data_IF_102111156383
#
_entry.id   IF_102111156383
#
_cell.length_a   1.000
_cell.length_b   1.000
_cell.length_c   1.000
_cell.angle_alpha   90.00
_cell.angle_beta   90.00
_cell.angle_gamma   90.00
#
_symmetry.space_group_name_H-M   'P 1'
#
loop_
_entity.id
_entity.type
_entity.pdbx_description
1 polymer ?
#
# COMPACT_ATOMS: atom_id res chain seq x y z
N UNK A 1 19.94 -32.17 -0.23
CA UNK A 1 19.07 -31.68 1.00
C UNK A 1 18.39 -32.67 1.82
N UNK A 2 19.04 -32.53 3.36
CA UNK A 2 17.87 -33.11 4.81
C UNK A 2 16.80 -32.50 4.70
N UNK A 3 15.73 -32.94 5.32
CA UNK A 3 14.32 -32.73 5.14
C UNK A 3 14.32 -31.54 6.55
N UNK A 4 15.62 -31.99 7.30
CA UNK A 4 16.01 -30.72 8.48
C UNK A 4 16.47 -29.07 7.87
N UNK A 5 17.21 -29.47 6.60
CA UNK A 5 17.53 -28.37 5.67
C UNK A 5 16.26 -27.70 5.01
N UNK A 6 15.68 -28.49 4.45
CA UNK A 6 13.74 -27.99 4.27
C UNK A 6 13.21 -27.45 5.00
N UNK A 7 12.77 -27.79 5.69
CA UNK A 7 12.34 -27.22 7.24
C UNK A 7 12.92 -25.98 7.70
N UNK A 8 14.31 -26.07 7.72
CA UNK A 8 14.94 -24.66 8.51
C UNK A 8 14.72 -23.16 7.22
N UNK A 9 15.28 -23.75 5.46
CA UNK A 9 14.67 -22.53 5.11
C UNK A 9 13.13 -22.34 4.97
N UNK A 10 11.97 -22.96 5.30
CA UNK A 10 10.99 -22.72 5.27
C UNK A 10 10.72 -21.74 6.56
N UNK A 11 11.10 -21.85 7.56
CA UNK A 11 11.01 -21.38 8.90
C UNK A 11 11.97 -19.69 8.67
N UNK A 12 12.99 -20.04 7.90
CA UNK A 12 13.68 -18.71 7.72
C UNK A 12 12.54 -17.92 6.54
N UNK A 13 11.66 -18.13 5.51
CA UNK A 13 11.00 -17.84 4.47
C UNK A 13 9.70 -16.92 5.10
N UNK A 14 9.25 -17.63 6.20
CA UNK A 14 7.64 -17.17 6.80
C UNK A 14 8.15 -15.82 7.35
N UNK A 15 6.81 -14.54 7.27
CA UNK A 15 7.03 -13.52 7.76
C UNK A 15 6.64 -13.81 9.34
N UNK A 16 6.45 -12.92 10.14
CA UNK A 16 6.03 -12.47 11.86
C UNK A 16 4.83 -13.21 11.96
N UNK A 17 3.78 -12.79 10.87
CA UNK A 17 2.19 -13.39 11.20
C UNK A 17 2.82 -14.75 11.05
N UNK A 18 2.96 -15.29 10.09
CA UNK A 18 3.22 -17.02 9.19
C UNK A 18 3.89 -17.48 10.41
N UNK A 19 4.60 -16.89 10.78
CA UNK A 19 5.76 -17.87 12.01
C UNK A 19 4.92 -18.02 13.63
N UNK A 20 4.18 -16.63 13.87
CA UNK A 20 3.58 -16.94 14.79
C UNK A 20 2.21 -18.10 14.57
N UNK A 21 1.41 -17.76 13.54
CA UNK A 21 0.47 -19.30 13.35
C UNK A 21 1.17 -20.77 13.47
N UNK A 22 2.54 -20.86 12.86
CA UNK A 22 3.22 -22.13 12.67
C UNK A 22 3.27 -22.76 14.03
N UNK A 23 4.37 -21.43 14.97
CA UNK A 23 4.68 -21.64 16.51
C UNK A 23 3.21 -22.67 17.80
N UNK A 24 2.12 -21.26 17.07
CA UNK A 24 0.72 -22.11 17.55
C UNK A 24 0.42 -23.11 17.05
N UNK A 25 0.32 -23.61 16.10
CA UNK A 25 0.31 -24.91 15.22
C UNK A 25 0.96 -26.07 15.65
N UNK A 26 1.95 -25.65 16.18
CA UNK A 26 3.51 -26.44 16.91
C UNK A 26 3.05 -26.88 18.18
N UNK A 27 2.34 -25.70 18.96
CA UNK A 27 1.89 -25.68 20.40
C UNK A 27 1.09 -26.58 20.58
N UNK A 28 0.11 -26.88 20.16
CA UNK A 28 -1.13 -27.61 19.78
C UNK A 28 -0.69 -28.84 19.76
N UNK A 29 0.40 -29.47 18.66
CA UNK A 29 0.64 -30.73 18.65
C UNK A 29 1.85 -31.29 19.10
N UNK A 30 2.56 -30.44 19.97
CA UNK A 30 4.00 -30.86 20.89
C UNK A 30 3.58 -30.67 22.14
N UNK A 31 2.87 -31.12 23.29
CA UNK A 31 2.83 -31.55 24.41
C UNK A 31 4.51 -30.49 25.35
N UNK A 32 5.43 -30.51 24.62
CA UNK A 32 6.56 -30.48 25.32
C UNK A 32 6.47 -28.97 24.96
N UNK A 33 6.22 -28.68 24.26
CA UNK A 33 6.06 -26.73 23.64
C UNK A 33 5.44 -26.06 24.73
N UNK A 34 5.53 -25.44 25.62
CA UNK A 34 5.22 -24.45 26.66
C UNK A 34 4.74 -23.22 25.87
N UNK A 35 3.99 -22.62 26.29
CA UNK A 35 3.63 -20.98 26.26
C UNK A 35 3.40 -20.25 27.24
N UNK A 36 4.17 -19.40 27.81
CA UNK A 36 4.13 -18.55 29.25
C UNK A 36 3.69 -17.22 28.57
N UNK A 37 2.46 -16.91 28.69
CA UNK A 37 2.12 -15.41 28.19
C UNK A 37 2.84 -14.42 28.94
N UNK A 38 3.67 -13.28 28.40
CA UNK A 38 4.24 -12.04 28.97
C UNK A 38 3.42 -11.62 29.87
N UNK A 39 3.19 -11.43 31.17
CA UNK A 39 2.77 -10.78 32.03
C UNK A 39 3.02 -9.19 31.96
N UNK A 40 2.86 -8.83 31.69
CA UNK A 40 2.38 -6.98 31.41
C UNK A 40 1.16 -7.04 32.22
N UNK A 41 1.13 -6.94 34.06
CA UNK A 41 -0.11 -6.35 34.10
C UNK A 41 -0.91 -5.07 33.74
N UNK A 42 -1.72 -5.29 32.59
CA UNK A 42 -3.01 -4.60 32.59
C UNK A 42 -4.13 -5.55 33.24
N UNK A 43 -4.42 -5.02 34.22
CA UNK A 43 -6.52 -5.36 34.53
C UNK A 43 -7.24 -5.66 33.20
N UNK A 44 -7.03 -6.53 33.03
CA UNK A 44 -8.14 -7.17 32.22
C UNK A 44 -9.59 -6.96 32.80
N UNK A 45 -9.95 -6.15 32.79
CA UNK A 45 -11.64 -6.55 32.81
C UNK A 45 -12.51 -7.05 32.87
N UNK A 46 -12.99 -8.30 33.29
CA UNK A 46 -13.56 -9.53 32.16
C UNK A 46 -14.90 -8.90 31.47
N UNK A 47 -14.85 -8.70 30.29
CA UNK A 47 -15.86 -8.59 29.14
C UNK A 47 -14.95 -9.39 28.21
N UNK A 48 -15.18 -11.02 28.26
CA UNK A 48 -15.18 -11.70 26.80
C UNK A 48 -16.45 -11.72 26.62
N UNK A 49 -16.48 -11.09 25.57
CA UNK A 49 -17.26 -11.16 24.02
C UNK A 49 -16.43 -11.99 23.24
N UNK A 50 -16.78 -12.65 22.88
CA UNK A 50 -16.16 -13.93 22.40
C UNK A 50 -16.79 -12.94 20.68
N UNK A 51 -15.23 -12.35 20.32
CA UNK A 51 -15.44 -12.00 18.86
C UNK A 51 -15.56 -12.99 17.56
N UNK A 52 -17.00 -13.30 17.61
CA UNK A 52 -16.86 -13.84 16.28
C UNK A 52 -16.91 -13.03 15.66
N UNK A 53 -16.21 -13.86 14.30
CA UNK A 53 -15.65 -12.68 13.60
C UNK A 53 -17.21 -11.74 12.54
N UNK A 54 -17.53 -10.59 12.78
CA UNK A 54 -18.85 -10.03 12.61
C UNK A 54 -18.13 -9.79 10.53
N UNK A 55 -18.54 -10.81 9.88
CA UNK A 55 -18.35 -10.12 8.86
C UNK A 55 -18.90 -8.88 8.62
N UNK A 56 -17.81 -8.23 7.81
CA UNK A 56 -17.61 -6.50 7.76
C UNK A 56 -19.26 -5.85 6.93
N UNK A 57 -20.59 -6.09 7.80
CA UNK A 57 -21.18 -5.64 6.55
C UNK A 57 -21.25 -4.35 6.05
N UNK A 58 -21.46 -3.83 4.94
CA UNK A 58 -20.71 -3.25 4.19
C UNK A 58 -21.52 -2.05 5.10
N UNK A 59 -20.54 -0.94 5.57
CA UNK A 59 -20.57 0.40 6.38
C UNK A 59 -21.61 1.00 5.72
N UNK A 60 -21.30 1.24 3.86
CA UNK A 60 -21.80 2.35 3.05
C UNK A 60 -22.87 1.72 2.73
N UNK A 61 -23.57 0.45 2.58
CA UNK A 61 -24.53 -0.10 2.50
C UNK A 61 -25.53 0.09 3.84
N UNK A 62 -25.13 -0.18 4.83
CA UNK A 62 -25.78 0.01 6.32
C UNK A 62 -26.34 1.52 6.26
N UNK A 63 -25.24 1.85 5.87
CA UNK A 63 -25.35 3.93 5.80
C UNK A 63 -26.58 4.23 4.90
N UNK A 64 -26.48 3.59 4.15
CA UNK A 64 -27.62 3.74 2.79
C UNK A 64 -29.00 3.19 3.39
N UNK A 65 -28.84 2.21 3.42
CA UNK A 65 -30.39 1.13 4.04
C UNK A 65 -30.95 1.99 4.88
N UNK A 66 -30.41 2.87 6.26
CA UNK A 66 -30.62 3.28 7.18
C UNK A 66 -31.39 4.48 7.15
N UNK A 67 -31.61 4.97 6.16
CA UNK A 67 -32.14 6.14 5.33
C UNK A 67 -33.76 6.37 5.06
N UNK A 68 -33.46 4.89 4.33
CA UNK A 68 -34.55 4.12 4.18
C UNK A 68 -35.72 3.33 5.32
N UNK A 69 -36.78 3.67 5.21
CA UNK A 69 -37.67 2.82 5.97
C UNK A 69 -38.12 1.56 5.38
N UNK A 70 -38.04 0.26 5.61
CA UNK A 70 -38.43 -0.67 4.84
C UNK A 70 -39.94 -0.99 4.44
N UNK A 71 -40.44 -0.41 5.49
CA UNK A 71 -41.97 -0.59 5.65
C UNK A 71 -42.88 0.22 4.48
N UNK A 72 -41.89 1.17 3.68
CA UNK A 72 -42.79 2.21 3.11
C UNK A 72 -42.16 1.61 1.33
N UNK A 73 -41.92 0.10 1.05
CA UNK A 73 -41.64 -0.16 -0.23
C UNK A 73 -42.26 -1.88 0.00
N UNK A 74 -42.39 -2.34 -1.23
CA UNK A 74 -42.55 -3.54 -1.25
C UNK A 74 -41.49 -4.43 -1.54
N UNK A 75 -41.49 -5.94 -0.97
CA UNK A 75 -40.66 -6.94 -1.12
C UNK A 75 -39.48 -6.81 -2.40
N UNK A 76 -40.34 -6.39 -3.17
CA UNK A 76 -39.72 -6.41 -5.11
C UNK A 76 -38.87 -4.84 -5.14
N UNK A 77 -39.56 -3.61 -4.49
CA UNK A 77 -38.48 -2.63 -4.48
C UNK A 77 -37.58 -2.38 -3.43
N UNK A 78 -37.43 -3.51 -2.28
CA UNK A 78 -36.52 -2.99 -1.39
C UNK A 78 -35.51 -3.88 -1.61
N UNK A 79 -35.80 -5.31 -2.54
CA UNK A 79 -34.75 -6.66 -2.87
C UNK A 79 -33.75 -5.09 -4.55
N UNK A 80 -34.60 -4.11 -4.84
CA UNK A 80 -34.01 -3.30 -6.22
C UNK A 80 -33.47 -2.49 -5.12
N UNK A 81 -33.97 -2.08 -4.30
CA UNK A 81 -32.76 -0.57 -3.74
C UNK A 81 -31.93 -1.20 -3.21
N UNK A 82 -31.62 -2.69 -2.46
CA UNK A 82 -30.30 -3.09 -1.70
C UNK A 82 -29.13 -3.64 -3.20
N UNK A 83 -29.91 -3.97 -4.31
CA UNK A 83 -29.16 -4.83 -5.51
C UNK A 83 -28.47 -3.49 -5.75
N UNK A 84 -28.91 -2.62 -6.17
CA UNK A 84 -28.59 -1.01 -6.53
C UNK A 84 -27.74 -0.58 -5.66
N UNK A 85 -27.77 -0.40 -4.30
CA UNK A 85 -26.62 0.11 -3.46
C UNK A 85 -25.40 -0.73 -3.92
N UNK A 86 -25.19 -2.73 -3.78
CA UNK A 86 -24.35 -3.25 -4.13
C UNK A 86 -23.80 -2.60 -5.33
N UNK A 87 -24.26 -1.94 -6.27
CA UNK A 87 -23.77 -1.46 -7.51
C UNK A 87 -22.89 0.10 -7.46
N UNK A 88 -22.93 0.50 -6.83
CA UNK A 88 -22.17 1.58 -6.79
C UNK A 88 -21.08 1.14 -6.69
N UNK A 89 -20.16 2.64 -7.44
CA UNK A 89 -19.12 2.22 -7.75
C UNK A 89 -17.94 2.79 -6.46
N UNK A 90 -16.88 2.98 -6.05
CA UNK A 90 -15.85 3.94 -4.89
C UNK A 90 -16.14 5.18 -4.82
N UNK A 91 -16.65 5.78 -5.82
CA UNK A 91 -17.06 7.45 -5.93
C UNK A 91 -18.30 7.29 -5.85
N UNK A 92 -18.91 6.46 -5.36
CA UNK A 92 -21.11 6.55 -5.32
C UNK A 92 -21.48 6.90 -6.30
N UNK A 93 -20.62 6.20 -7.59
CA UNK A 93 -21.79 6.23 -8.91
C UNK A 93 -22.06 5.01 -9.23
N UNK A 94 -23.64 5.24 -9.81
CA UNK A 94 -24.58 3.90 -10.43
C UNK A 94 -24.25 4.33 -11.94
N UNK A 95 -23.60 2.97 -12.44
CA UNK A 95 -22.78 3.01 -13.88
C UNK A 95 -23.45 2.29 -14.78
N UNK A 96 -24.73 1.58 -14.08
CA UNK A 96 -25.36 0.57 -14.55
C UNK A 96 -26.36 0.79 -15.16
N UNK A 97 -26.90 0.59 -16.50
CA UNK A 97 -28.51 0.84 -17.22
C UNK A 97 -29.70 0.20 -16.77
N UNK A 98 -30.53 1.14 -17.04
CA UNK A 98 -31.96 0.63 -16.08
C UNK A 98 -32.26 -1.10 -16.72
N UNK A 99 -32.01 -0.94 -18.21
CA UNK A 99 -32.14 -2.44 -19.06
C UNK A 99 -31.72 -3.24 -18.45
N UNK A 100 -30.25 -3.43 -17.97
CA UNK A 100 -29.65 -4.14 -17.57
C UNK A 100 -29.77 -4.86 -16.06
N UNK A 101 -30.66 -3.60 -15.47
CA UNK A 101 -31.11 -4.20 -13.78
C UNK A 101 -32.09 -4.62 -13.75
N UNK A 102 -33.09 -4.11 -15.23
CA UNK A 102 -34.42 -4.64 -15.15
C UNK A 102 -34.44 -6.29 -15.49
N UNK A 103 -33.13 -6.57 -16.96
CA UNK A 103 -33.34 -8.28 -17.36
C UNK A 103 -32.83 -9.01 -16.15
N UNK A 104 -32.04 -8.58 -15.01
CA UNK A 104 -31.18 -9.23 -13.91
C UNK A 104 -32.27 -9.60 -13.01
N UNK A 105 -32.63 -8.53 -12.51
CA UNK A 105 -34.18 -8.67 -11.31
C UNK A 105 -35.53 -9.17 -12.17
N UNK A 106 -36.05 -9.13 -13.43
CA UNK A 106 -37.02 -9.20 -13.81
C UNK A 106 -37.93 -8.34 -13.49
N UNK A 107 -37.82 -7.09 -13.31
CA UNK A 107 -38.84 -6.15 -13.06
C UNK A 107 -39.02 -4.91 -13.71
N UNK A 108 -40.37 -4.37 -13.79
CA UNK A 108 -40.82 -3.06 -15.13
C UNK A 108 -39.76 -2.16 -14.81
N UNK A 109 -38.87 -1.70 -15.75
CA UNK A 109 -38.22 -0.21 -15.76
C UNK A 109 -38.83 1.08 -14.90
N UNK A 110 -39.80 1.06 -14.76
CA UNK A 110 -40.41 1.75 -14.26
C UNK A 110 -40.26 2.19 -12.71
N UNK A 111 -40.43 0.24 -12.21
CA UNK A 111 -40.02 0.25 -10.75
C UNK A 111 -38.89 0.96 -10.14
N UNK A 112 -37.91 0.50 -11.54
CA UNK A 112 -36.49 0.67 -11.46
C UNK A 112 -36.43 2.22 -11.35
N UNK A 113 -36.90 2.81 -12.07
CA UNK A 113 -36.60 4.49 -12.32
C UNK A 113 -36.93 5.19 -10.35
N UNK A 114 -38.54 4.92 -10.45
CA UNK A 114 -38.72 5.18 -8.54
C UNK A 114 -37.75 4.60 -7.34
N UNK A 115 -37.63 3.72 -7.83
CA UNK A 115 -36.45 3.08 -7.28
C UNK A 115 -35.21 3.97 -7.20
N UNK A 116 -34.89 4.72 -8.46
CA UNK A 116 -33.11 5.21 -8.41
C UNK A 116 -33.68 6.46 -8.08
N UNK A 117 -34.65 7.28 -8.27
CA UNK A 117 -35.02 8.17 -7.75
C UNK A 117 -35.28 8.53 -6.33
N UNK A 118 -35.53 7.41 -5.63
CA UNK A 118 -35.27 7.91 -3.84
C UNK A 118 -34.07 7.41 -3.83
N UNK A 119 -33.23 6.49 -4.13
CA UNK A 119 -32.06 6.01 -3.95
C UNK A 119 -30.87 7.57 -4.29
N UNK A 120 -31.53 8.67 -5.25
CA UNK A 120 -30.68 9.65 -5.88
C UNK A 120 -30.99 10.49 -5.12
N UNK A 121 -31.54 10.76 -4.00
CA UNK A 121 -32.31 11.37 -3.15
C UNK A 121 -31.71 11.49 -1.89
N UNK A 122 -30.75 10.42 -1.58
CA UNK A 122 -30.25 10.04 -0.34
C UNK A 122 -29.09 10.33 0.22
N UNK A 123 -28.43 10.82 1.49
CA UNK A 123 -27.43 11.61 1.52
C UNK A 123 -26.07 10.28 1.50
N UNK A 124 -25.02 10.91 1.07
CA UNK A 124 -24.56 12.10 0.33
C UNK A 124 -24.97 12.43 -0.92
N UNK A 125 -25.54 13.71 -0.79
CA UNK A 125 -26.21 14.47 -2.40
C UNK A 125 -25.17 13.98 -2.98
N UNK A 126 -25.64 14.07 -4.20
CA UNK A 126 -25.00 13.36 -5.62
C UNK A 126 -24.59 11.73 -5.53
N UNK A 127 -24.97 10.81 -4.75
CA UNK A 127 -24.83 9.67 -4.57
C UNK A 127 -25.70 9.29 -5.83
N UNK A 128 -25.61 7.92 -6.53
CA UNK A 128 -26.24 7.59 -7.21
C UNK A 128 -25.85 8.23 -8.85
N UNK A 129 -25.58 9.36 -8.82
CA UNK A 129 -25.08 9.58 -10.56
C UNK A 129 -24.36 9.11 -10.73
N UNK A 130 -24.80 9.10 -12.37
CA UNK A 130 -24.14 8.64 -13.43
C UNK A 130 -22.89 8.68 -14.02
N UNK A 131 -22.77 10.13 -13.30
CA UNK A 131 -21.26 10.37 -13.98
C UNK A 131 -21.26 11.93 -13.01
N UNK A 132 -19.89 12.48 -12.84
CA UNK A 132 -19.26 13.23 -12.10
C UNK A 132 -19.70 14.67 -12.63
N UNK A 133 -20.07 15.64 -13.62
CA UNK A 133 -21.39 16.56 -13.79
C UNK A 133 -22.56 16.14 -13.42
N UNK A 134 -23.31 15.12 -13.20
CA UNK A 134 -24.64 14.83 -12.80
C UNK A 134 -24.21 15.32 -11.33
N UNK A 135 -23.48 14.82 -10.61
CA UNK A 135 -23.28 14.71 -9.31
C UNK A 135 -22.89 16.19 -8.32
N UNK A 136 -22.21 17.27 -9.34
CA UNK A 136 -22.11 18.60 -9.07
C UNK A 136 -23.35 19.18 -9.23
N UNK A 137 -23.66 18.85 -10.94
CA UNK A 137 -25.23 20.01 -10.64
C UNK A 137 -26.42 19.30 -9.72
N UNK A 138 -26.21 18.14 -9.57
CA UNK A 138 -27.09 17.66 -8.21
C UNK A 138 -27.01 18.38 -6.82
N UNK A 139 -25.68 18.30 -6.55
CA UNK A 139 -25.07 19.03 -5.26
C UNK A 139 -25.67 20.66 -5.63
N UNK A 140 -25.46 21.27 -6.27
CA UNK A 140 -25.68 22.69 -7.05
C UNK A 140 -27.08 23.09 -6.74
N UNK A 141 -27.80 21.86 -7.22
CA UNK A 141 -29.18 22.08 -7.38
C UNK A 141 -30.03 22.18 -5.93
N UNK A 142 -29.42 21.03 -5.04
CA UNK A 142 -29.64 20.83 -3.24
C UNK A 142 -29.30 22.06 -2.90
N UNK A 143 -28.45 22.64 -3.41
CA UNK A 143 -27.52 24.23 -2.54
C UNK A 143 -28.67 25.31 -3.38
N UNK A 144 -29.33 25.25 -3.77
CA UNK A 144 -30.21 26.73 -4.56
C UNK A 144 -28.98 27.47 -5.34
N UNK A 145 -27.85 26.89 -5.63
CA UNK A 145 -26.89 27.90 -6.39
C UNK A 145 -26.80 27.57 -7.44
N UNK A 146 -27.53 26.57 -8.30
CA UNK A 146 -27.11 26.09 -9.60
C UNK A 146 -27.40 27.71 -10.55
N UNK A 147 -26.77 28.07 -11.31
CA UNK A 147 -26.84 29.10 -12.43
C UNK A 147 -26.93 28.44 -13.96
N UNK A 148 -26.73 28.78 -14.97
CA UNK A 148 -26.46 28.75 -16.25
C UNK A 148 -25.31 28.53 -16.71
N UNK A 149 -24.27 29.35 -15.72
CA UNK A 149 -23.09 29.44 -16.48
C UNK A 149 -22.37 28.76 -15.81
N UNK A 150 -22.84 27.92 -14.67
CA UNK A 150 -21.75 26.71 -13.56
C UNK A 150 -22.52 25.77 -14.05
N UNK A 151 -23.69 25.22 -14.83
CA UNK A 151 -24.30 24.06 -15.85
C UNK A 151 -23.34 23.49 -16.96
N UNK A 152 -22.81 24.96 -18.03
CA UNK A 152 -21.90 24.81 -19.06
C UNK A 152 -20.54 24.67 -18.56
N UNK A 153 -20.25 24.95 -17.40
CA UNK A 153 -18.84 25.09 -17.08
C UNK A 153 -18.77 23.43 -16.32
N UNK A 154 -19.68 22.94 -15.81
CA UNK A 154 -19.83 21.53 -15.68
C UNK A 154 -19.80 20.52 -16.43
N UNK A 155 -20.70 20.76 -17.13
CA UNK A 155 -21.06 19.64 -18.90
C UNK A 155 -20.04 20.04 -19.47
N UNK A 156 -19.11 21.32 -19.97
CA UNK A 156 -17.89 21.38 -21.05
C UNK A 156 -16.79 21.57 -20.79
N UNK A 157 -16.52 21.85 -19.26
CA UNK A 157 -15.19 22.66 -19.17
C UNK A 157 -14.65 22.23 -17.98
N UNK A 158 -15.10 20.69 -17.47
CA UNK A 158 -14.29 20.24 -16.61
C UNK A 158 -12.89 19.65 -16.05
N UNK A 159 -12.40 19.83 -17.43
CA UNK A 159 -11.33 19.09 -18.18
C UNK A 159 -10.41 20.68 -18.47
N UNK A 160 -10.60 21.56 -18.54
CA UNK A 160 -9.74 23.06 -18.87
C UNK A 160 -9.74 23.30 -17.39
N UNK A 161 -11.20 23.47 -16.04
CA UNK A 161 -10.16 23.90 -14.74
C UNK A 161 -9.50 22.55 -14.62
N UNK A 162 -9.25 21.19 -14.28
CA UNK A 162 -8.50 20.82 -14.07
C UNK A 162 -7.27 20.93 -14.80
N UNK A 163 -7.17 21.75 -16.05
CA UNK A 163 -5.67 21.87 -16.54
C UNK A 163 -5.77 23.28 -15.97
N UNK A 164 -6.21 23.80 -15.72
CA UNK A 164 -5.75 25.57 -15.07
C UNK A 164 -6.46 26.67 -16.74
N UNK A 165 -7.17 26.16 -17.81
CA UNK A 165 -7.25 26.83 -18.53
C UNK A 165 -8.52 27.55 -18.41
N UNK A 166 -8.22 28.60 -17.74
CA UNK A 166 -9.33 29.38 -17.20
C UNK A 166 -9.25 30.37 -18.60
N UNK A 167 -8.55 31.10 -19.24
CA UNK A 167 -8.76 32.01 -20.53
C UNK A 167 -9.79 30.95 -21.56
N UNK A 168 -10.41 29.59 -21.33
CA UNK A 168 -10.72 29.15 -22.60
C UNK A 168 -11.84 29.12 -22.46
N UNK A 169 -12.42 28.80 -21.03
CA UNK A 169 -13.33 28.95 -20.31
C UNK A 169 -14.18 30.24 -20.73
N UNK A 170 -13.58 31.43 -20.22
CA UNK A 170 -13.99 32.83 -20.48
C UNK A 170 -14.24 32.89 -21.76
N UNK A 171 -13.06 32.82 -22.94
CA UNK A 171 -13.64 32.62 -24.29
C UNK A 171 -14.51 32.02 -24.46
N UNK A 172 -15.30 31.11 -24.55
CA UNK A 172 -16.19 29.81 -24.80
C UNK A 172 -17.63 30.24 -24.38
N UNK A 173 -17.55 30.98 -22.96
CA UNK A 173 -18.95 31.73 -22.09
C UNK A 173 -19.15 33.06 -22.54
N UNK A 174 -18.32 33.66 -23.05
CA UNK A 174 -18.21 35.29 -23.16
C UNK A 174 -18.30 35.83 -21.62
N UNK A 175 -17.86 35.63 -20.69
CA UNK A 175 -17.83 35.93 -19.55
C UNK A 175 -16.23 36.20 -19.28
N UNK A 176 -16.24 37.37 -17.85
CA UNK A 176 -14.84 37.86 -17.67
C UNK A 176 -14.34 36.56 -16.63
N UNK A 177 -12.44 36.39 -17.02
CA UNK A 177 -12.13 35.45 -16.05
C UNK A 177 -11.89 35.44 -14.70
N UNK A 178 -12.73 37.08 -14.34
CA UNK A 178 -12.70 37.12 -12.71
C UNK A 178 -14.06 36.12 -12.16
N UNK A 179 -15.26 36.56 -12.99
CA UNK A 179 -16.17 35.98 -13.02
C UNK A 179 -16.38 34.22 -13.11
N UNK A 180 -15.69 33.87 -13.97
CA UNK A 180 -15.38 32.15 -14.13
C UNK A 180 -14.84 31.72 -12.68
N UNK A 181 -13.58 32.88 -12.31
CA UNK A 181 -13.12 32.40 -10.97
C UNK A 181 -13.86 32.20 -9.91
N UNK A 182 -14.64 32.85 -9.95
CA UNK A 182 -16.15 32.87 -8.93
C UNK A 182 -16.54 31.74 -8.95
N UNK A 183 -17.10 31.51 -10.08
CA UNK A 183 -17.84 29.99 -10.63
C UNK A 183 -17.11 28.89 -10.09
N UNK A 184 -15.50 28.93 -10.48
CA UNK A 184 -14.79 27.80 -9.97
C UNK A 184 -15.00 27.81 -8.49
N UNK A 185 -14.50 28.37 -7.66
CA UNK A 185 -14.34 28.62 -6.50
C UNK A 185 -15.56 28.05 -5.82
N UNK A 186 -16.63 27.90 -6.55
CA UNK A 186 -17.98 27.55 -5.86
C UNK A 186 -17.86 26.09 -5.96
N UNK A 187 -18.11 25.50 -7.59
CA UNK A 187 -17.33 24.26 -7.70
C UNK A 187 -16.16 23.39 -6.92
N UNK A 188 -15.45 24.27 -6.63
CA UNK A 188 -14.54 23.64 -6.15
C UNK A 188 -14.72 23.32 -5.05
N UNK A 189 -16.15 23.86 -4.09
CA UNK A 189 -16.41 23.31 -2.80
C UNK A 189 -17.46 22.69 -2.35
N UNK A 190 -17.43 21.62 -3.87
CA UNK A 190 -18.67 20.77 -4.07
C UNK A 190 -17.89 18.85 -3.54
N UNK A 191 -18.30 18.10 -3.49
CA UNK A 191 -17.89 16.94 -3.07
C UNK A 191 -17.76 15.99 -4.38
N UNK A 192 -16.53 16.03 -5.11
CA UNK A 192 -17.11 15.46 -6.60
C UNK A 192 -16.66 13.56 -6.34
N UNK A 193 -16.87 13.33 -4.82
CA UNK A 193 -16.58 12.18 -4.56
C UNK A 193 -17.48 11.54 -3.47
N UNK A 194 -19.01 11.23 -3.25
CA UNK A 194 -19.65 11.07 -2.34
C UNK A 194 -19.44 10.29 -1.11
N UNK A 195 -19.25 9.32 -1.58
CA UNK A 195 -18.54 8.04 -0.74
C UNK A 195 -17.18 8.14 -0.27
N UNK A 196 -16.05 8.97 -0.71
CA UNK A 196 -14.81 9.36 -0.12
C UNK A 196 -14.83 8.97 1.42
N UNK A 197 -15.88 9.55 1.88
CA UNK A 197 -16.02 9.48 3.57
C UNK A 197 -16.04 7.87 4.20
N UNK A 198 -16.72 7.54 3.51
CA UNK A 198 -16.99 5.87 3.90
C UNK A 198 -15.94 5.07 3.74
N UNK A 199 -14.62 4.65 2.92
CA UNK A 199 -13.45 4.25 2.80
C UNK A 199 -12.80 3.97 3.76
N UNK A 200 -13.45 2.82 4.29
CA UNK A 200 -12.73 1.91 5.01
C UNK A 200 -11.49 1.27 3.86
N UNK A 201 -10.74 2.19 2.88
CA UNK A 201 -9.56 1.40 2.48
C UNK A 201 -9.21 0.54 4.37
N UNK A 202 -9.03 -0.22 4.25
CA UNK A 202 -8.02 -1.16 5.48
C UNK A 202 -6.82 -0.20 5.56
N UNK A 203 -6.17 0.91 6.11
CA UNK A 203 -5.20 1.05 6.48
C UNK A 203 -4.33 -0.32 6.80
N UNK A 204 -4.10 -0.89 5.84
CA UNK A 204 -3.40 -2.33 6.10
C UNK A 204 -2.18 -1.77 6.81
N UNK A 205 -2.41 -1.82 8.26
CA UNK A 205 -1.13 -1.51 8.99
C UNK A 205 0.00 -2.56 8.67
N UNK A 206 1.42 -2.08 7.90
CA UNK A 206 2.77 -2.97 7.95
C UNK A 206 2.90 -2.91 9.00
N UNK A 207 2.79 -4.31 9.73
CA UNK A 207 3.99 -4.50 10.72
C UNK A 207 5.48 -4.58 9.95
N UNK A 208 6.19 -4.08 10.78
CA UNK A 208 7.53 -4.06 10.56
C UNK A 208 8.26 -5.53 11.34
N UNK A 209 9.22 -6.35 10.37
CA UNK A 209 9.50 -7.37 10.88
C UNK A 209 10.98 -7.10 11.76
N UNK A 210 11.57 -6.14 11.35
CA UNK A 210 12.80 -5.31 11.80
C UNK A 210 12.84 -4.03 11.89
N UNK A 211 13.44 -3.59 13.32
CA UNK A 211 13.06 -2.33 13.55
C UNK A 211 14.49 -1.98 13.84
N UNK A 212 15.23 -0.78 12.92
CA UNK A 212 16.54 -0.23 13.04
C UNK A 212 16.58 1.89 13.98
N UNK A 213 17.00 1.50 14.47
CA UNK A 213 17.30 2.91 15.21
C UNK A 213 18.85 3.35 15.00
N UNK A 214 18.73 4.35 15.15
CA UNK A 214 20.28 4.94 14.60
C UNK A 214 20.48 5.69 16.33
N UNK A 215 21.57 5.72 16.57
CA UNK A 215 21.89 6.89 18.28
C UNK A 215 23.37 7.14 17.43
N UNK A 216 23.36 8.05 17.33
CA UNK A 216 24.72 9.25 17.00
C UNK A 216 24.87 8.45 15.53
N UNK A 217 26.08 7.38 15.51
CA UNK A 217 26.83 6.64 14.64
C UNK A 217 27.23 5.28 14.33
N UNK A 218 25.67 4.72 15.66
CA UNK A 218 26.05 3.40 15.96
C UNK A 218 24.09 3.14 15.40
N UNK A 219 24.34 1.75 14.75
CA UNK A 219 22.79 1.01 14.25
C UNK A 219 22.40 0.19 15.28
N UNK A 220 21.25 0.18 15.79
CA UNK A 220 20.90 -0.82 16.50
C UNK A 220 19.44 -1.24 15.97
N UNK A 221 19.77 -2.95 16.21
CA UNK A 221 18.75 -3.70 14.97
C UNK A 221 17.93 -4.41 16.49
N UNK A 222 16.80 -4.20 16.34
CA UNK A 222 16.06 -5.49 16.73
C UNK A 222 15.02 -5.84 15.70
N UNK A 223 14.68 -6.95 16.23
CA UNK A 223 13.27 -7.83 15.26
C UNK A 223 12.63 -7.58 16.15
N UNK A 224 11.25 -7.47 15.87
CA UNK A 224 10.01 -7.62 15.91
C UNK A 224 9.28 -8.65 16.23
N UNK A 225 9.78 -9.61 17.32
CA UNK A 225 9.50 -11.18 17.30
C UNK A 225 9.60 -11.65 19.34
N UNK A 226 9.45 -10.92 19.65
CA UNK A 226 9.62 -10.63 21.03
C UNK A 226 8.25 -11.73 21.69
N UNK A 227 7.15 -11.90 21.45
CA UNK A 227 6.46 -12.72 21.19
C UNK A 227 6.62 -14.11 21.52
N UNK A 228 7.95 -14.80 20.24
CA UNK A 228 8.37 -16.14 20.58
C UNK A 228 9.22 -16.16 21.37
N UNK A 229 9.77 -15.27 22.83
CA UNK A 229 10.23 -15.16 24.21
C UNK A 229 9.13 -16.62 24.62
N UNK A 230 7.92 -15.77 24.78
CA UNK A 230 6.68 -17.09 25.43
C UNK A 230 6.92 -18.83 25.13
N UNK A 231 7.62 -19.33 24.13
CA UNK A 231 7.65 -20.22 23.95
C UNK A 231 9.06 -21.33 24.71
N UNK A 232 8.86 -22.08 25.05
CA UNK A 232 9.86 -22.37 25.99
C UNK A 232 9.58 -24.25 26.31
N UNK A 233 10.41 -24.64 26.58
CA UNK A 233 10.38 -26.52 27.32
C UNK A 233 9.68 -26.41 28.12
N UNK A 234 8.56 -27.20 28.35
CA UNK A 234 7.94 -27.81 29.36
C UNK A 234 9.20 -29.08 30.61
N UNK A 235 9.80 -28.52 31.59
CA UNK A 235 10.23 -28.63 32.66
C UNK A 235 9.87 -29.89 32.50
N UNK A 236 8.47 -30.36 33.33
CA UNK A 236 7.53 -31.54 32.99
C UNK A 236 7.83 -32.74 33.09
N UNK A 237 7.75 -32.63 31.09
CA UNK A 237 7.86 -33.50 30.04
C UNK A 237 9.17 -34.08 30.40
N UNK A 238 9.78 -32.76 29.94
CA UNK A 238 11.89 -33.28 29.96
C UNK A 238 11.86 -34.34 31.14
N UNK A 239 11.42 -34.00 32.17
CA UNK A 239 11.89 -34.98 33.35
C UNK A 239 10.93 -36.28 33.34
N UNK A 240 9.98 -36.08 32.74
CA UNK A 240 9.16 -37.46 32.52
C UNK A 240 9.75 -38.24 31.37
N UNK A 241 10.50 -37.75 30.36
CA UNK A 241 11.20 -37.88 29.30
C UNK A 241 12.88 -38.89 29.87
N UNK A 242 12.94 -38.40 30.77
CA UNK A 242 14.36 -38.74 31.75
C UNK A 242 14.09 -40.12 32.59
N UNK A 243 12.81 -40.07 33.11
CA UNK A 243 12.85 -40.89 34.09
C UNK A 243 11.85 -42.31 34.01
N UNK A 244 10.92 -41.95 32.67
CA UNK A 244 9.94 -43.00 31.90
C UNK A 244 10.85 -44.62 31.12
N UNK A 245 10.63 -45.67 32.12
CA UNK A 245 11.35 -47.06 32.02
C UNK A 245 10.39 -47.59 30.35
N UNK A 246 9.00 -46.88 30.08
CA UNK A 246 8.47 -47.54 28.58
C UNK A 246 9.24 -47.36 27.21
N UNK A 247 10.07 -48.12 26.89
CA UNK A 247 10.39 -47.56 25.14
C UNK A 247 9.48 -47.15 24.19
N UNK A 248 7.96 -47.15 24.54
CA UNK A 248 7.30 -46.47 23.55
C UNK A 248 6.97 -45.63 23.72
N UNK A 249 6.80 -44.92 25.00
CA UNK A 249 6.61 -43.51 25.51
C UNK A 249 7.40 -43.19 25.63
N UNK A 250 8.93 -43.49 25.76
CA UNK A 250 10.24 -42.44 25.75
C UNK A 250 10.69 -42.00 24.27
N UNK A 251 10.44 -43.14 23.44
CA UNK A 251 10.25 -43.07 22.11
C UNK A 251 9.60 -41.45 21.32
N UNK A 252 8.18 -41.81 21.83
CA UNK A 252 7.80 -40.54 21.38
C UNK A 252 8.32 -39.78 22.16
N UNK A 253 8.45 -39.47 23.50
CA UNK A 253 8.60 -38.41 23.92
C UNK A 253 10.23 -37.41 23.11
N UNK A 254 11.34 -38.74 22.83
CA UNK A 254 12.02 -38.03 22.64
C UNK A 254 12.37 -37.49 20.91
N UNK A 255 11.09 -38.45 20.20
CA UNK A 255 10.72 -37.40 18.90
C UNK A 255 9.91 -36.05 18.43
N UNK A 256 8.96 -35.90 19.93
CA UNK A 256 8.63 -34.22 20.13
C UNK A 256 9.64 -33.42 21.09
N UNK A 257 10.43 -33.69 21.59
CA UNK A 257 11.32 -32.89 22.39
C UNK A 257 12.72 -32.66 21.12
N UNK A 258 13.01 -33.57 20.19
CA UNK A 258 13.82 -33.13 19.29
C UNK A 258 13.44 -32.26 18.26
N UNK A 259 11.72 -32.80 17.92
CA UNK A 259 11.12 -31.42 17.04
C UNK A 259 11.27 -30.02 17.76
N UNK A 260 10.92 -29.95 18.91
CA UNK A 260 11.06 -28.73 19.85
C UNK A 260 12.33 -28.00 19.72
N UNK A 261 13.68 -28.69 20.10
CA UNK A 261 14.69 -28.27 19.74
C UNK A 261 15.04 -27.71 18.29
N UNK A 262 14.46 -28.77 17.38
CA UNK A 262 14.87 -28.24 16.11
C UNK A 262 14.18 -26.81 15.61
N UNK A 263 13.06 -26.76 16.19
CA UNK A 263 12.15 -25.55 15.63
C UNK A 263 12.83 -24.07 16.34
N UNK A 264 13.05 -24.33 17.67
CA UNK A 264 13.81 -23.21 18.39
C UNK A 264 15.25 -22.71 17.93
N UNK A 265 15.91 -23.94 17.71
CA UNK A 265 17.39 -23.62 16.91
C UNK A 265 17.22 -23.14 15.32
N UNK A 266 16.19 -23.50 14.99
CA UNK A 266 15.73 -22.48 13.32
C UNK A 266 15.70 -21.05 13.81
N UNK A 267 14.40 -20.96 14.48
CA UNK A 267 14.02 -19.58 14.65
C UNK A 267 15.54 -18.98 15.28
N UNK A 268 16.24 -19.49 15.95
CA UNK A 268 17.20 -18.76 15.86
C UNK A 268 18.49 -18.75 15.31
N UNK A 269 18.59 -19.49 14.17
CA UNK A 269 19.20 -19.26 13.34
C UNK A 269 18.63 -18.01 11.85
N UNK A 270 16.99 -18.49 11.84
CA UNK A 270 16.86 -17.36 11.10
C UNK A 270 16.99 -15.84 11.79
N UNK A 271 16.67 -15.36 13.25
CA UNK A 271 17.32 -14.22 14.10
C UNK A 271 18.88 -13.52 13.67
N UNK A 272 19.92 -14.74 13.44
CA UNK A 272 21.31 -14.39 13.57
C UNK A 272 20.76 -14.00 11.88
N UNK A 273 20.47 -14.61 11.16
CA UNK A 273 20.76 -14.61 9.09
C UNK A 273 20.01 -12.97 9.35
N UNK A 274 18.47 -12.75 9.57
CA UNK A 274 18.20 -11.61 9.15
C UNK A 274 18.89 -10.43 10.22
N UNK A 275 19.65 -10.43 10.82
CA UNK A 275 20.23 -9.83 11.47
C UNK A 275 21.57 -9.13 10.92
N UNK A 276 22.31 -10.20 10.21
CA UNK A 276 23.37 -10.06 9.43
C UNK A 276 22.98 -10.01 7.92
N UNK A 277 22.00 -9.95 6.92
CA UNK A 277 21.81 -9.39 6.35
C UNK A 277 21.20 -7.77 6.49
N UNK A 278 20.29 -7.91 7.47
CA UNK A 278 20.62 -6.31 7.83
C UNK A 278 21.64 -5.41 8.16
N UNK A 279 22.41 -5.74 8.91
CA UNK A 279 23.85 -5.28 8.99
C UNK A 279 24.63 -5.17 7.63
N UNK A 280 24.68 -5.86 6.69
CA UNK A 280 24.85 -5.72 5.81
C UNK A 280 24.29 -4.77 4.60
N UNK A 281 22.61 -4.69 4.45
CA UNK A 281 22.06 -3.71 4.17
C UNK A 281 22.41 -2.12 4.46
N UNK A 282 22.58 -2.02 5.92
CA UNK A 282 22.69 -1.21 6.85
C UNK A 282 24.03 0.06 6.40
N UNK A 283 25.22 -1.39 5.78
CA UNK A 283 26.43 -1.00 5.98
C UNK A 283 26.38 -0.85 4.48
N UNK A 284 25.61 -0.49 3.44
CA UNK A 284 25.54 -0.47 1.79
C UNK A 284 24.85 0.94 2.00
N UNK A 285 23.75 1.24 2.54
CA UNK A 285 22.68 2.41 2.36
C UNK A 285 22.64 2.64 3.19
N UNK A 286 23.67 3.85 4.05
CA UNK A 286 23.65 4.89 5.55
C UNK A 286 23.02 6.18 4.93
N UNK A 287 22.98 6.57 3.73
CA UNK A 287 22.65 8.06 3.52
C UNK A 287 20.92 7.88 3.34
N UNK A 288 20.35 6.64 2.71
CA UNK A 288 19.36 6.62 2.23
C UNK A 288 18.36 6.14 3.68
N UNK A 289 18.99 5.32 4.61
CA UNK A 289 18.70 4.87 6.08
C UNK A 289 18.52 6.22 6.70
N UNK A 290 19.30 6.98 6.89
CA UNK A 290 19.50 8.01 7.90
C UNK A 290 19.05 9.55 8.03
N UNK A 291 18.79 9.69 6.49
CA UNK A 291 18.22 11.25 5.89
C UNK A 291 17.62 11.27 4.65
N UNK A 292 16.71 10.09 4.47
CA UNK A 292 15.83 9.69 3.44
C UNK A 292 16.87 10.42 2.02
N UNK A 293 17.91 9.99 1.66
CA UNK A 293 18.54 9.97 0.69
C UNK A 293 18.55 9.47 -0.43
N UNK A 294 19.61 9.18 -1.84
CA UNK A 294 19.47 8.40 -2.47
C UNK A 294 19.32 7.10 -1.91
N UNK A 295 18.85 5.63 -2.62
CA UNK A 295 18.58 4.28 -2.45
C UNK A 295 20.47 3.97 -3.69
N UNK A 296 21.48 3.62 -3.19
CA UNK A 296 22.49 2.84 -4.26
C UNK A 296 22.47 1.81 -4.85
N UNK A 297 22.69 1.50 -5.68
CA UNK A 297 22.23 0.07 -6.26
C UNK A 297 22.82 -1.66 -5.58
N UNK A 298 22.22 -2.14 -5.29
CA UNK A 298 22.92 -3.31 -4.81
C UNK A 298 22.21 -4.09 -4.87
N UNK A 299 22.77 -5.51 -5.50
CA UNK A 299 22.00 -7.29 -5.52
C UNK A 299 22.27 -8.08 -4.10
N UNK A 300 21.45 -8.88 -4.47
CA UNK A 300 21.51 -10.07 -3.47
C UNK A 300 22.53 -10.87 -3.42
N UNK A 301 23.71 -10.69 -4.30
CA UNK A 301 24.68 -11.37 -4.84
C UNK A 301 25.64 -10.53 -4.11
N UNK A 302 25.45 -9.50 -3.72
CA UNK A 302 26.56 -9.01 -2.97
C UNK A 302 26.23 -8.99 -1.31
N UNK A 303 25.10 -8.99 -1.08
CA UNK A 303 24.87 -8.82 0.09
C UNK A 303 24.82 -10.34 0.81
N UNK A 304 25.18 -11.71 -0.18
CA UNK A 304 25.35 -12.94 -0.10
C UNK A 304 26.52 -13.13 0.10
N UNK A 305 27.78 -12.57 -0.98
CA UNK A 305 28.84 -12.25 -0.71
C UNK A 305 29.62 -12.35 0.97
N UNK A 306 29.13 -11.01 1.05
CA UNK A 306 29.26 -10.05 2.82
C UNK A 306 29.44 -10.94 3.68
N UNK A 307 28.65 -11.73 3.99
CA UNK A 307 27.47 -12.65 4.51
C UNK A 307 27.92 -14.07 4.67
N UNK A 308 28.31 -14.51 3.46
CA UNK A 308 28.76 -15.88 3.26
C UNK A 308 28.14 -16.90 3.69
N UNK A 309 26.78 -16.57 2.68
CA UNK A 309 25.54 -17.20 2.48
C UNK A 309 25.35 -17.86 1.02
N UNK A 310 24.23 -18.45 0.75
CA UNK A 310 23.52 -18.73 -0.64
C UNK A 310 22.83 -17.74 -1.07
N UNK A 311 23.21 -16.55 -2.30
CA UNK A 311 21.94 -15.91 -2.66
C UNK A 311 20.52 -16.37 -2.05
N UNK A 312 19.84 -17.23 -2.47
CA UNK A 312 18.33 -18.02 -2.19
C UNK A 312 18.44 -17.95 -0.98
N UNK A 313 19.37 -18.03 -0.01
CA UNK A 313 18.97 -17.88 1.43
C UNK A 313 18.80 -16.02 1.50
N UNK A 314 19.37 -15.46 1.08
CA UNK A 314 19.19 -13.79 1.13
C UNK A 314 17.80 -13.70 0.69
N UNK A 315 17.77 -14.16 -0.24
CA UNK A 315 16.51 -14.04 -0.99
C UNK A 315 15.23 -14.63 -0.52
N UNK A 316 15.03 -15.75 -0.03
CA UNK A 316 14.25 -16.07 0.92
C UNK A 316 13.92 -15.39 2.38
N UNK A 317 15.14 -15.01 3.19
CA UNK A 317 15.71 -13.95 4.28
C UNK A 317 14.77 -12.45 3.82
N UNK A 318 14.89 -11.95 2.94
CA UNK A 318 14.08 -10.95 2.82
C UNK A 318 12.74 -10.46 1.93
N UNK A 319 12.16 -12.37 1.46
CA UNK A 319 10.81 -11.82 1.02
C UNK A 319 9.62 -11.93 2.01
N UNK A 320 8.84 -11.36 1.83
CA UNK A 320 7.57 -10.51 2.67
C UNK A 320 8.57 -9.41 3.66
N UNK A 321 9.43 -9.40 3.84
CA UNK A 321 9.64 -8.51 4.66
C UNK A 321 9.58 -7.02 5.25
N UNK A 322 9.57 -6.21 6.33
CA UNK A 322 9.24 -4.94 6.34
C UNK A 322 10.20 -4.61 7.03
N UNK A 323 11.21 -2.99 7.03
CA UNK A 323 12.34 -2.95 7.65
C UNK A 323 11.50 -1.70 8.24
N UNK A 324 11.21 -1.12 9.33
CA UNK A 324 11.43 0.30 10.16
C UNK A 324 12.53 0.63 10.15
N UNK A 325 12.99 1.90 9.87
CA UNK A 325 14.06 2.92 9.69
C UNK A 325 12.93 4.11 10.17
N UNK A 326 14.45 5.32 10.66
CA UNK A 326 14.27 6.36 11.21
C UNK A 326 12.82 7.31 10.83
N UNK A 327 13.11 7.26 9.43
CA UNK A 327 12.50 7.86 8.53
C UNK A 327 11.36 7.26 7.75
N UNK A 328 11.20 5.99 7.80
CA UNK A 328 9.68 5.23 7.89
C UNK A 328 9.71 3.73 7.59
N UNK A 329 9.32 2.69 6.88
CA UNK A 329 8.89 1.85 6.74
C UNK A 329 8.93 1.33 5.57
N UNK A 330 9.82 0.20 4.75
CA UNK A 330 10.46 -0.20 3.46
C UNK A 330 9.97 -1.51 3.46
N UNK A 331 10.27 -1.93 2.51
CA UNK A 331 9.92 -3.83 2.08
C UNK A 331 11.45 -3.83 1.87
N UNK A 332 12.43 -4.86 2.51
CA UNK A 332 13.41 -5.34 2.11
C UNK A 332 13.71 -5.63 1.09
N UNK A 333 12.70 -6.18 0.26
CA UNK A 333 13.00 -6.63 -1.25
C UNK A 333 13.29 -5.72 -1.86
N UNK A 334 13.06 -4.23 -2.02
CA UNK A 334 12.93 -3.09 -2.37
C UNK A 334 14.20 -2.58 -2.47
N UNK A 335 14.75 -2.73 -1.68
CA UNK A 335 16.29 -2.25 -1.59
C UNK A 335 17.39 -2.79 -2.25
N UNK A 336 16.63 -3.63 -3.13
CA UNK A 336 17.94 -4.99 -3.97
C UNK A 336 17.30 -3.96 -5.38
N UNK A 337 18.24 -3.69 -6.06
CA UNK A 337 18.41 -3.74 -7.97
C UNK A 337 17.82 -5.06 -8.46
N UNK A 338 16.88 -5.48 -9.06
CA UNK A 338 16.48 -6.81 -9.74
C UNK A 338 18.00 -7.64 -10.17
N UNK A 339 18.23 -8.74 -10.06
CA UNK A 339 19.63 -9.43 -10.30
C UNK A 339 19.35 -9.60 -12.31
N UNK A 340 19.95 -8.88 -13.04
CA UNK A 340 20.00 -9.15 -14.19
C UNK A 340 21.57 -8.53 -14.71
N UNK A 341 22.00 -10.06 -15.01
CA UNK A 341 23.83 -9.54 -15.21
C UNK A 341 23.44 -9.39 -17.17
N UNK A 342 22.51 -8.18 -17.52
CA UNK A 342 22.87 -8.28 -18.99
C UNK A 342 22.67 -6.60 -19.40
N UNK A 343 24.03 -5.83 -19.94
CA UNK A 343 23.20 -5.01 -20.71
C UNK A 343 21.97 -3.82 -19.96
N UNK A 344 22.64 -3.19 -19.20
CA UNK A 344 22.17 -1.34 -18.94
C UNK A 344 21.07 -1.20 -18.09
N UNK A 345 21.77 -0.62 -16.92
CA UNK A 345 20.60 -0.49 -15.36
C UNK A 345 19.59 0.13 -15.49
N UNK A 346 18.70 -0.73 -15.05
CA UNK A 346 17.01 -0.61 -14.93
C UNK A 346 17.22 0.27 -13.71
N UNK A 347 17.79 1.08 -13.57
CA UNK A 347 17.26 2.32 -12.65
C UNK A 347 15.51 3.12 -12.92
N UNK A 348 15.12 3.18 -11.81
CA UNK A 348 13.72 3.27 -12.05
C UNK A 348 13.45 4.82 -12.76
N UNK A 349 12.42 4.59 -13.83
CA UNK A 349 12.10 5.39 -14.75
C UNK A 349 12.15 7.58 -13.67
N UNK A 350 11.77 6.91 -12.52
CA UNK A 350 11.38 8.00 -11.34
C UNK A 350 12.68 8.27 -10.70
N UNK A 351 13.59 7.86 -10.21
CA UNK A 351 14.70 7.95 -9.91
C UNK A 351 15.94 8.84 -10.86
N UNK A 352 15.54 8.50 -12.26
CA UNK A 352 16.54 9.01 -13.51
C UNK A 352 15.79 10.44 -13.10
N UNK A 353 14.19 10.22 -13.40
CA UNK A 353 13.79 11.83 -13.52
C UNK A 353 13.96 13.00 -12.19
N UNK A 354 14.23 12.44 -11.07
CA UNK A 354 14.61 13.59 -9.93
C UNK A 354 15.70 13.35 -9.94
N UNK A 355 16.68 12.30 -10.37
CA UNK A 355 18.72 13.37 -10.68
C UNK A 355 18.17 14.41 -12.34
N UNK A 356 17.31 14.14 -12.92
CA UNK A 356 17.60 14.81 -14.01
C UNK A 356 17.34 16.33 -13.65
N UNK A 357 16.05 16.23 -12.77
CA UNK A 357 15.67 17.66 -12.20
C UNK A 357 16.60 18.14 -11.61
N UNK A 358 17.20 17.42 -10.57
CA UNK A 358 18.22 18.30 -9.96
C UNK A 358 19.41 18.91 -10.34
N UNK A 359 19.88 18.16 -11.42
CA UNK A 359 20.76 18.14 -11.99
C UNK A 359 20.68 19.80 -13.48
N UNK A 360 19.08 19.72 -13.29
CA UNK A 360 18.76 20.60 -14.50
C UNK A 360 18.72 22.39 -13.60
N UNK A 361 17.91 21.79 -12.17
CA UNK A 361 18.22 23.28 -11.55
C UNK A 361 19.23 23.92 -11.01
N UNK A 362 20.37 22.86 -10.52
CA UNK A 362 21.92 23.37 -10.53
C UNK A 362 22.59 23.91 -11.79
N UNK A 363 22.09 23.85 -13.30
CA UNK A 363 22.74 24.39 -14.48
C UNK A 363 22.88 25.82 -14.43
N UNK A 364 24.12 26.31 -15.46
CA UNK A 364 24.32 27.81 -15.16
C UNK A 364 23.03 28.44 -16.86
N UNK A 365 22.37 28.91 -16.09
CA UNK A 365 21.14 29.42 -17.33
C UNK A 365 21.66 30.04 -18.19
N UNK A 366 22.93 31.27 -18.56
CA UNK A 366 23.36 31.36 -19.48
C UNK A 366 24.00 30.04 -20.65
N UNK A 367 24.30 29.14 -20.30
CA UNK A 367 24.79 27.55 -20.90
C UNK A 367 24.15 26.48 -20.44
N UNK A 368 22.67 26.54 -20.67
CA UNK A 368 22.15 25.28 -20.17
C UNK A 368 22.62 23.87 -20.79
N UNK A 369 22.89 22.76 -19.36
CA UNK A 369 23.41 21.67 -20.61
C UNK A 369 22.61 20.60 -21.52
N UNK A 370 22.87 20.18 -22.31
CA UNK A 370 22.58 19.58 -23.96
C UNK A 370 22.14 18.35 -23.31
N UNK A 371 21.17 17.24 -23.93
CA UNK A 371 20.61 15.84 -23.34
C UNK A 371 21.99 15.14 -23.60
N UNK A 372 22.99 15.43 -24.48
CA UNK A 372 23.89 15.07 -24.48
C UNK A 372 24.74 15.08 -23.46
N UNK A 373 24.92 16.26 -22.77
CA UNK A 373 26.31 16.90 -21.77
C UNK A 373 25.84 16.25 -20.55
N UNK A 374 24.13 15.88 -20.32
CA UNK A 374 23.32 15.33 -19.55
C UNK A 374 23.22 13.89 -19.37
N UNK A 375 23.33 13.42 -20.62
CA UNK A 375 23.37 12.15 -20.78
C UNK A 375 25.05 11.20 -20.60
N UNK A 376 26.34 12.12 -20.59
CA UNK A 376 27.80 11.60 -20.26
C UNK A 376 27.37 12.12 -18.60
N UNK A 377 27.14 13.34 -18.22
CA UNK A 377 26.78 13.65 -16.65
C UNK A 377 26.22 12.29 -15.95
N UNK A 378 25.55 11.90 -16.32
CA UNK A 378 24.94 10.66 -15.83
C UNK A 378 25.55 9.23 -15.71
N UNK A 379 25.99 9.50 -16.70
CA UNK A 379 27.20 7.94 -17.00
C UNK A 379 28.20 8.01 -16.15
N UNK A 380 28.90 9.50 -15.65
CA UNK A 380 29.77 9.54 -14.56
C UNK A 380 28.92 9.48 -13.40
N UNK A 381 28.45 9.39 -13.10
CA UNK A 381 26.90 9.19 -11.92
C UNK A 381 26.85 7.70 -11.71
N UNK A 382 26.92 6.39 -12.79
CA UNK A 382 27.04 5.79 -12.48
C UNK A 382 25.61 4.90 -13.39
N UNK A 383 24.98 6.29 -14.53
CA UNK A 383 23.47 5.63 -14.92
C UNK A 383 23.54 5.70 -16.31
N UNK A 384 23.94 4.67 -17.06
CA UNK A 384 24.11 4.57 -18.23
C UNK A 384 23.16 4.57 -19.44
N UNK A 385 22.77 5.54 -19.82
CA UNK A 385 21.10 6.36 -20.25
C UNK A 385 21.50 7.42 -21.70
N UNK A 386 20.52 6.63 -22.69
CA UNK A 386 20.59 6.91 -24.27
C UNK A 386 20.53 8.81 -24.06
N UNK A 387 21.00 8.91 -24.85
CA UNK A 387 20.53 10.64 -25.48
C UNK A 387 18.60 10.96 -25.48
N UNK A 388 18.62 9.85 -26.61
CA UNK A 388 17.28 9.91 -26.93
C UNK A 388 16.33 9.32 -25.70
N UNK A 389 16.82 8.66 -24.34
CA UNK A 389 15.84 8.57 -23.18
C UNK A 389 16.09 9.93 -22.09
N UNK A 390 16.91 10.55 -22.32
CA UNK A 390 17.24 12.00 -21.46
C UNK A 390 16.25 12.96 -22.15
N UNK A 391 16.37 12.65 -23.71
CA UNK A 391 14.96 13.79 -23.83
C UNK A 391 14.15 13.56 -23.72
N UNK A 392 13.34 12.05 -23.96
CA UNK A 392 12.12 11.46 -23.47
C UNK A 392 11.56 11.81 -21.95
N UNK A 393 12.58 11.90 -20.99
CA UNK A 393 12.23 12.27 -19.72
C UNK A 393 12.17 13.18 -19.01
N UNK A 394 12.93 14.26 -19.83
CA UNK A 394 12.87 15.82 -20.31
C UNK A 394 11.76 16.21 -20.56
N UNK A 395 11.24 16.10 -21.46
CA UNK A 395 10.13 15.97 -21.96
C UNK A 395 8.60 16.02 -21.15
N UNK A 396 8.81 14.62 -20.43
CA UNK A 396 7.60 14.11 -19.69
C UNK A 396 7.95 14.85 -18.07
N UNK A 397 8.53 15.58 -17.96
CA UNK A 397 8.64 16.73 -16.49
C UNK A 397 8.52 17.91 -16.75
N UNK A 398 8.89 18.46 -18.49
CA UNK A 398 7.82 20.06 -18.68
C UNK A 398 9.22 20.60 -18.75
N UNK A 399 10.79 20.37 -18.72
CA UNK A 399 11.85 20.75 -18.84
C UNK A 399 12.29 21.00 -20.23
N UNK A 400 11.87 22.34 -20.68
CA UNK A 400 11.99 22.91 -21.51
C UNK A 400 13.59 22.33 -22.86
N UNK A 401 13.40 22.83 -24.13
CA UNK A 401 14.88 22.34 -24.77
C UNK A 401 16.28 23.17 -24.06
N UNK A 402 17.04 22.74 -24.89
CA UNK A 402 18.26 23.30 -24.61
C UNK A 402 18.62 25.13 -25.13
N UNK A 403 17.51 25.09 -26.52
CA UNK A 403 17.68 26.42 -27.21
C UNK A 403 16.25 27.15 -26.43
N UNK A 404 15.06 26.64 -26.34
CA UNK A 404 14.15 27.34 -25.61
C UNK A 404 15.07 28.10 -24.10
N UNK A 405 15.19 26.81 -23.18
CA UNK A 405 15.87 27.54 -21.93
C UNK A 405 17.00 28.47 -21.72
N UNK A 406 17.91 28.82 -23.01
CA UNK A 406 18.66 30.06 -23.10
C UNK A 406 17.87 30.97 -24.01
N UNK A 407 16.89 30.91 -24.38
CA UNK A 407 15.65 31.80 -24.40
C UNK A 407 15.23 32.66 -23.23
N UNK A 408 14.78 31.79 -22.45
CA UNK A 408 14.26 32.19 -21.23
C UNK A 408 15.08 32.93 -20.57
N UNK A 409 16.10 32.47 -20.56
CA UNK A 409 17.27 33.18 -19.59
C UNK A 409 17.72 34.07 -19.91
N UNK A 410 17.47 35.17 -20.91
CA UNK A 410 17.81 36.34 -22.17
C UNK A 410 16.57 37.31 -21.59
N UNK A 411 15.40 36.94 -21.15
CA UNK A 411 14.30 37.82 -20.86
C UNK A 411 14.33 37.77 -19.08
#
# INVERSE_FOLDING_TARGET
MSQSQIQSLHILSLDNGELSEFLQNEYIENPILDHTPSGSSFTVSETQDFDIPEEATDMVKTYLLDQLNQNDYTESEWRTMNFMIDCLDSGGFFRISFEEVSALLAIPLEEIKTCYETLSGLEPVGIFSRSLPECLLRQLDFLGKRTPVMEKIIQNHLDDIALGHISTVSRSLHISTAEVRKHIAVIRNLNSKPLQGFSTEKIEYITPDIIVTCQGNQWDIRLNDDWVGNYSLNDYYVRMLRGTKDPQLKEYFQQKYERCRFIIASIEQRRNTMIRITESILSRQPEFLKNHGFLRPMTMNEVAEDIGMHVSTVSRGVKGKYLQFPCGIISMKSLFSGSSPAAGAQVSAVDIKGILKEMVSREDPKKPFSDQKLSLLLKEKGFSISRRTVAKYREQMGIKGTYDRKIDSRI
#
